data_IF_225092050415
#
_entry.id   IF_225092050415
#
_cell.length_a   1.000
_cell.length_b   1.000
_cell.length_c   1.000
_cell.angle_alpha   90.00
_cell.angle_beta   90.00
_cell.angle_gamma   90.00
#
_symmetry.space_group_name_H-M   'P 1'
#
loop_
_entity.id
_entity.type
_entity.pdbx_description
1 polymer ?
#
# COMPACT_ATOMS: atom_id res chain seq x y z
N UNK A 1 22.34 -19.90 9.04
CA UNK A 1 22.25 -18.77 7.76
C UNK A 1 20.40 -18.65 7.27
N UNK A 2 20.20 -17.54 8.27
CA UNK A 2 18.83 -17.11 7.44
C UNK A 2 18.50 -17.08 5.95
N UNK A 3 17.68 -18.59 6.03
CA UNK A 3 16.92 -18.35 4.31
C UNK A 3 15.57 -17.60 4.28
N UNK A 4 15.43 -17.09 5.41
CA UNK A 4 13.87 -16.34 5.33
C UNK A 4 14.26 -15.10 4.04
N UNK A 5 12.64 -15.07 3.61
CA UNK A 5 12.62 -13.85 2.51
C UNK A 5 12.50 -12.70 3.24
N UNK A 6 12.42 -11.88 2.19
CA UNK A 6 12.48 -10.22 2.52
C UNK A 6 10.57 -9.70 2.96
N UNK A 7 10.58 -8.50 4.21
CA UNK A 7 9.52 -9.02 4.50
C UNK A 7 8.51 -8.16 3.44
N UNK A 8 9.31 -7.42 2.85
CA UNK A 8 8.47 -6.66 1.25
C UNK A 8 8.29 -7.83 0.09
N UNK A 9 9.04 -8.67 0.31
CA UNK A 9 8.50 -9.81 -1.12
C UNK A 9 7.66 -10.79 -0.12
N UNK A 10 7.75 -10.65 1.25
CA UNK A 10 6.38 -11.50 1.79
C UNK A 10 5.04 -10.69 1.72
N UNK A 11 5.08 -9.72 1.50
CA UNK A 11 3.84 -8.33 1.72
C UNK A 11 3.20 -8.91 0.42
N UNK A 12 4.24 -8.74 -1.03
CA UNK A 12 4.07 -9.07 -2.45
C UNK A 12 3.21 -10.04 -2.69
N UNK A 13 3.48 -11.42 -1.76
CA UNK A 13 2.51 -12.70 -2.11
C UNK A 13 0.98 -12.33 -1.46
N UNK A 14 0.74 -11.80 -1.15
CA UNK A 14 -0.83 -11.01 -0.39
C UNK A 14 -1.60 -10.23 -1.93
N UNK A 15 -0.34 -9.74 -3.02
CA UNK A 15 -0.77 -9.67 -4.16
C UNK A 15 -1.88 -10.48 -5.12
N UNK A 16 -2.81 -9.77 -5.54
CA UNK A 16 -3.40 -11.26 -6.50
C UNK A 16 -2.79 -10.76 -8.25
N UNK A 17 -1.66 -10.98 -7.71
CA UNK A 17 -1.43 -10.80 -9.79
C UNK A 17 -1.51 -11.58 -10.33
N UNK A 18 -2.31 -12.65 -10.41
CA UNK A 18 -3.03 -13.14 -11.51
C UNK A 18 -4.04 -12.15 -12.12
N UNK A 19 -4.81 -11.61 -11.11
CA UNK A 19 -5.57 -10.15 -11.80
C UNK A 19 -5.28 -9.67 -12.46
N UNK A 20 -4.02 -8.52 -11.75
CA UNK A 20 -3.14 -7.93 -12.29
C UNK A 20 -2.86 -8.40 -13.65
N UNK A 21 -2.22 -9.23 -13.87
CA UNK A 21 -1.92 -9.68 -15.33
C UNK A 21 -2.98 -9.49 -16.44
N UNK A 22 -4.31 -10.06 -16.14
CA UNK A 22 -5.51 -10.22 -16.50
C UNK A 22 -5.54 -8.91 -17.14
N UNK A 23 -5.74 -7.82 -16.09
CA UNK A 23 -5.99 -5.90 -16.21
C UNK A 23 -4.88 -5.44 -17.27
N UNK A 24 -3.25 -5.82 -16.79
CA UNK A 24 -2.06 -5.62 -17.99
C UNK A 24 -2.68 -5.79 -18.82
N UNK A 25 -3.03 -7.22 -19.73
CA UNK A 25 -3.30 -8.02 -20.80
C UNK A 25 -4.30 -6.94 -21.86
N UNK A 26 -5.57 -6.52 -20.89
CA UNK A 26 -6.81 -5.65 -21.02
C UNK A 26 -6.25 -4.48 -21.91
N UNK A 27 -5.49 -3.57 -21.09
CA UNK A 27 -5.08 -2.68 -21.26
C UNK A 27 -3.96 -2.55 -22.22
N UNK A 28 -3.31 -3.82 -22.43
CA UNK A 28 -2.20 -3.85 -23.39
C UNK A 28 -0.58 -2.96 -22.67
N UNK A 29 -0.98 -2.99 -21.88
CA UNK A 29 -0.06 -1.54 -20.92
C UNK A 29 1.54 -1.90 -20.97
N UNK A 30 1.90 -3.55 -21.08
CA UNK A 30 3.15 -3.85 -21.24
C UNK A 30 3.79 -3.94 -22.62
N UNK A 31 2.75 -3.58 -23.63
CA UNK A 31 3.52 -3.59 -25.51
C UNK A 31 4.59 -2.64 -25.40
N UNK A 32 5.21 -3.01 -25.94
CA UNK A 32 6.36 -2.34 -26.28
C UNK A 32 7.74 -1.78 -24.46
N UNK A 33 7.57 -2.63 -23.63
CA UNK A 33 8.10 -2.24 -22.53
C UNK A 33 9.09 -3.05 -22.59
N UNK A 34 10.20 -2.45 -22.46
CA UNK A 34 11.96 -3.43 -22.51
C UNK A 34 12.01 -3.38 -20.85
N UNK A 35 12.35 -2.31 -20.02
CA UNK A 35 12.60 -2.49 -18.93
C UNK A 35 12.27 -3.06 -17.50
N UNK A 36 11.05 -2.13 -17.60
CA UNK A 36 10.39 -1.91 -15.97
C UNK A 36 8.68 -2.27 -16.82
N UNK A 37 8.35 -3.53 -16.16
CA UNK A 37 7.02 -4.10 -16.36
C UNK A 37 6.18 -3.08 -15.73
N UNK A 38 5.07 -3.52 -16.20
CA UNK A 38 3.84 -2.76 -15.36
C UNK A 38 3.91 -3.30 -13.75
N UNK A 39 4.27 -5.02 -13.67
CA UNK A 39 4.05 -5.10 -12.32
C UNK A 39 5.54 -4.92 -11.64
N UNK A 40 6.71 -4.75 -12.35
CA UNK A 40 8.14 -4.09 -11.70
C UNK A 40 7.20 -2.77 -11.42
N UNK A 41 6.70 -1.97 -11.75
CA UNK A 41 6.47 -0.46 -11.45
C UNK A 41 5.35 -0.48 -10.54
N UNK A 42 4.23 -0.91 -10.29
CA UNK A 42 3.64 -1.19 -9.26
C UNK A 42 4.17 -1.43 -7.73
N UNK A 43 5.51 -2.74 -7.96
CA UNK A 43 6.02 -2.62 -6.85
C UNK A 43 6.98 -1.72 -6.17
N UNK A 44 7.55 -1.01 -7.21
CA UNK A 44 8.55 -0.11 -7.18
C UNK A 44 7.73 1.30 -6.41
N UNK A 45 6.67 1.00 -7.05
CA UNK A 45 5.97 3.06 -6.43
C UNK A 45 5.67 2.30 -5.21
N UNK A 46 4.93 1.26 -4.72
CA UNK A 46 4.77 0.51 -3.57
C UNK A 46 5.77 0.58 -2.55
N UNK A 47 6.97 -0.06 -2.74
CA UNK A 47 7.98 0.19 -2.16
C UNK A 47 8.82 1.47 -2.02
N UNK A 48 8.13 2.46 -2.45
CA UNK A 48 8.37 3.81 -2.20
C UNK A 48 7.68 4.60 -1.35
N UNK A 49 6.20 4.01 -1.25
CA UNK A 49 5.03 4.02 -0.60
C UNK A 49 5.56 4.16 0.96
N UNK A 50 6.01 2.76 0.81
CA UNK A 50 6.37 1.84 2.48
C UNK A 50 7.72 2.40 2.84
N UNK A 51 8.47 2.48 2.18
CA UNK A 51 9.61 3.10 2.85
C UNK A 51 9.68 4.61 3.24
N UNK A 52 8.67 5.21 2.90
CA UNK A 52 8.89 6.84 3.10
C UNK A 52 9.45 7.59 2.30
N UNK A 53 9.72 7.32 0.79
CA UNK A 53 10.15 8.14 -0.17
C UNK A 53 9.63 9.52 -0.60
N UNK A 54 10.10 10.59 -0.64
CA UNK A 54 9.88 11.86 -0.61
C UNK A 54 9.71 11.82 -2.47
N UNK A 55 10.18 11.46 -2.69
CA UNK A 55 10.93 11.51 -4.65
C UNK A 55 11.25 10.41 -4.76
N UNK A 56 10.93 9.89 -6.41
CA UNK A 56 11.51 9.09 -7.62
C UNK A 56 12.88 9.20 -7.48
N UNK A 57 13.46 10.19 -7.05
CA UNK A 57 15.18 10.26 -6.90
C UNK A 57 15.29 9.53 -6.00
N UNK A 58 15.11 9.57 -4.61
CA UNK A 58 15.17 8.87 -3.25
C UNK A 58 14.92 7.40 -3.83
N UNK A 59 13.83 7.07 -4.07
CA UNK A 59 13.40 5.46 -4.53
C UNK A 59 14.71 5.20 -5.20
N UNK A 60 14.77 5.82 -6.57
CA UNK A 60 15.90 5.32 -7.35
C UNK A 60 17.70 5.22 -6.42
N UNK A 61 17.63 5.97 -5.57
CA UNK A 61 19.02 5.82 -4.99
C UNK A 61 18.90 4.52 -4.16
N UNK A 62 17.80 4.21 -3.17
CA UNK A 62 17.24 3.08 -1.97
C UNK A 62 17.54 2.09 -3.06
N UNK A 63 16.72 1.90 -4.40
CA UNK A 63 17.06 0.80 -5.12
C UNK A 63 18.39 0.31 -5.49
N UNK A 64 18.54 1.41 -5.85
CA UNK A 64 20.58 1.57 -6.01
C UNK A 64 21.27 0.89 -5.05
N UNK A 65 21.54 1.32 -3.97
CA UNK A 65 22.09 0.91 -3.36
C UNK A 65 21.64 -0.20 -2.85
N UNK A 66 20.83 -1.02 -2.95
CA UNK A 66 20.13 -2.45 -2.46
C UNK A 66 19.80 -3.62 -3.72
N UNK A 67 20.80 -3.23 -4.86
CA UNK A 67 20.83 -3.94 -6.16
C UNK A 67 20.95 -5.07 -5.87
N UNK A 68 22.04 -5.67 -5.48
CA UNK A 68 21.91 -7.51 -5.20
C UNK A 68 20.55 -7.71 -4.48
N UNK A 69 19.65 -7.26 -3.38
CA UNK A 69 18.71 -7.41 -3.09
C UNK A 69 17.49 -7.40 -4.28
N UNK A 70 17.33 -6.53 -5.04
CA UNK A 70 16.71 -6.01 -6.29
C UNK A 70 15.63 -7.32 -6.93
N UNK A 71 16.28 -8.21 -6.89
CA UNK A 71 15.87 -9.70 -8.06
C UNK A 71 14.80 -10.42 -6.74
N UNK A 72 15.73 -9.95 -5.90
CA UNK A 72 14.60 -10.86 -4.38
C UNK A 72 13.13 -10.14 -3.91
N UNK A 73 13.42 -8.71 -4.10
CA UNK A 73 12.02 -7.95 -4.06
C UNK A 73 11.41 -8.06 -5.14
N UNK A 74 11.60 -8.80 -6.01
CA UNK A 74 10.68 -8.48 -7.11
C UNK A 74 11.08 -7.39 -8.30
N UNK A 75 11.95 -6.66 -8.44
CA UNK A 75 11.99 -5.79 -9.09
C UNK A 75 12.71 -5.67 -10.82
N UNK A 76 12.85 -7.32 -10.67
CA UNK A 76 13.58 -7.80 -11.72
C UNK A 76 15.45 -7.61 -11.67
N UNK A 77 16.00 -7.80 -12.68
CA UNK A 77 17.13 -7.68 -13.02
C UNK A 77 17.97 -6.77 -13.74
N UNK A 78 18.90 -5.79 -13.02
CA UNK A 78 19.42 -4.48 -13.68
C UNK A 78 19.14 -3.10 -12.64
N UNK A 79 19.79 -2.23 -13.00
CA UNK A 79 19.61 -1.16 -12.03
C UNK A 79 18.65 -0.03 -12.67
N UNK A 80 17.39 0.13 -12.19
CA UNK A 80 16.36 0.94 -12.50
C UNK A 80 16.67 2.34 -12.45
N UNK A 81 16.33 2.92 -13.79
CA UNK A 81 16.99 4.35 -13.92
C UNK A 81 15.60 5.30 -13.48
N UNK A 82 15.85 6.08 -12.52
CA UNK A 82 15.31 7.22 -12.33
C UNK A 82 13.66 7.54 -13.35
N UNK A 83 14.82 8.10 -14.90
CA UNK A 83 13.66 8.73 -15.66
C UNK A 83 12.97 7.63 -16.34
N UNK A 84 13.53 6.22 -16.11
CA UNK A 84 12.67 4.82 -16.73
C UNK A 84 11.52 5.30 -16.07
N UNK A 85 11.26 5.39 -14.87
CA UNK A 85 10.28 5.22 -14.06
C UNK A 85 9.53 6.33 -13.69
N UNK A 86 10.01 7.79 -14.43
CA UNK A 86 9.32 9.18 -14.58
C UNK A 86 8.68 8.49 -16.33
N UNK A 87 9.42 8.06 -16.63
CA UNK A 87 8.58 7.80 -17.95
C UNK A 87 7.50 7.23 -17.80
N UNK A 88 7.40 5.81 -17.39
CA UNK A 88 6.18 5.36 -17.05
C UNK A 88 5.14 5.65 -16.02
N UNK A 89 5.32 6.54 -15.20
CA UNK A 89 4.36 7.33 -14.88
C UNK A 89 3.91 8.12 -15.29
N UNK A 90 4.53 8.64 -16.50
CA UNK A 90 3.80 10.01 -17.40
C UNK A 90 2.87 9.18 -18.62
N UNK A 91 3.54 7.87 -18.97
CA UNK A 91 2.99 7.60 -20.14
C UNK A 91 1.73 5.94 -20.18
N UNK A 92 2.09 5.28 -19.32
CA UNK A 92 1.33 4.01 -18.63
C UNK A 92 -0.07 5.02 -18.48
N UNK A 93 -0.88 4.07 -18.93
CA UNK A 93 -2.66 4.67 -19.12
C UNK A 93 -2.54 4.21 -17.22
N UNK A 94 -3.28 4.99 -16.51
CA UNK A 94 -3.49 4.75 -15.42
C UNK A 94 -4.89 4.09 -14.79
N UNK A 95 -5.31 4.14 -16.03
CA UNK A 95 -7.03 3.17 -15.76
C UNK A 95 -6.43 1.98 -15.11
N UNK A 96 -5.39 1.17 -15.58
CA UNK A 96 -4.78 -0.65 -15.19
C UNK A 96 -4.58 0.15 -13.57
N UNK A 97 -4.03 0.95 -13.16
CA UNK A 97 -4.22 0.81 -11.66
C UNK A 97 -5.26 1.37 -10.86
N UNK A 98 -6.08 2.03 -11.80
CA UNK A 98 -7.48 2.19 -11.60
C UNK A 98 -8.65 1.36 -11.21
N UNK A 99 -8.25 0.47 -11.55
CA UNK A 99 -9.38 -0.98 -11.58
C UNK A 99 -8.21 -1.94 -10.79
N UNK A 100 -7.26 -1.72 -10.84
CA UNK A 100 -6.47 -2.65 -9.72
C UNK A 100 -6.88 -2.46 -8.09
N UNK A 101 -6.79 -0.98 -8.08
CA UNK A 101 -7.31 -0.19 -6.83
C UNK A 101 -8.50 -0.41 -6.15
N UNK A 102 -9.53 -0.52 -6.89
CA UNK A 102 -10.76 -1.07 -6.94
C UNK A 102 -11.04 -2.54 -6.46
N UNK A 103 -10.45 -3.44 -7.64
CA UNK A 103 -10.27 -5.12 -7.36
C UNK A 103 -9.99 -4.75 -5.48
N UNK A 104 -8.34 -4.19 -5.42
CA UNK A 104 -8.38 -4.28 -3.69
C UNK A 104 -8.98 -3.63 -2.94
N UNK A 105 -9.49 -2.82 -2.81
CA UNK A 105 -10.38 -2.41 -1.91
C UNK A 105 -11.91 -3.19 -1.79
N UNK A 106 -12.31 -3.72 -3.07
CA UNK A 106 -13.39 -4.84 -3.03
C UNK A 106 -12.55 -5.87 -1.86
N UNK A 107 -11.52 -6.35 -2.30
CA UNK A 107 -10.99 -7.49 -1.43
C UNK A 107 -10.36 -7.23 0.10
N UNK A 108 -10.08 -6.10 0.33
CA UNK A 108 -9.87 -5.86 1.76
C UNK A 108 -11.30 -5.62 2.90
N UNK A 109 -12.20 -5.16 1.69
CA UNK A 109 -13.71 -5.21 2.23
C UNK A 109 -14.40 -6.49 2.73
N UNK A 110 -14.39 -6.92 1.73
CA UNK A 110 -14.61 -8.31 2.05
C UNK A 110 -14.56 -8.84 3.09
N UNK A 111 -13.02 -8.89 3.72
CA UNK A 111 -12.04 -9.79 4.63
C UNK A 111 -12.38 -8.81 5.85
N UNK A 112 -12.80 -7.65 6.07
CA UNK A 112 -13.57 -6.85 7.42
C UNK A 112 -14.54 -7.53 7.72
N UNK A 113 -15.82 -7.47 6.40
CA UNK A 113 -16.89 -7.99 6.84
C UNK A 113 -17.34 -8.55 7.49
N UNK A 114 -16.16 -9.59 7.74
CA UNK A 114 -16.19 -11.28 8.30
C UNK A 114 -16.29 -11.32 9.84
N UNK A 115 -15.77 -9.74 10.15
CA UNK A 115 -15.71 -9.15 11.53
C UNK A 115 -16.67 -8.74 12.29
N UNK A 116 -17.94 -7.83 11.32
CA UNK A 116 -18.43 -7.16 12.02
C UNK A 116 -20.22 -7.70 10.88
N UNK A 117 -21.00 -8.11 11.45
CA UNK A 117 -22.32 -7.58 11.62
C UNK A 117 -23.55 -8.64 10.77
N UNK A 118 -24.34 -9.15 11.56
CA UNK A 118 -25.75 -9.55 11.52
C UNK A 118 -26.57 -8.73 11.83
N UNK A 119 -27.05 -7.02 11.52
CA UNK A 119 -27.31 -6.56 12.17
C UNK A 119 -28.87 -6.21 11.33
N UNK A 120 -30.35 -6.55 11.54
CA UNK A 120 -31.51 -6.23 11.22
C UNK A 120 -31.99 -5.31 11.64
N UNK A 121 -32.39 -3.89 11.14
CA UNK A 121 -33.46 -3.29 11.19
C UNK A 121 -32.95 -1.65 10.27
N UNK A 122 -34.42 -1.08 9.61
CA UNK A 122 -33.98 -0.06 8.83
C UNK A 122 -33.71 1.48 9.00
N UNK A 123 -33.49 1.36 10.91
CA UNK A 123 -32.30 2.50 11.09
C UNK A 123 -31.15 2.58 11.27
N UNK A 124 -30.40 1.62 11.93
CA UNK A 124 -29.19 0.71 11.22
C UNK A 124 -28.67 0.76 9.98
N UNK A 125 -29.13 0.76 8.74
CA UNK A 125 -28.94 0.77 7.24
C UNK A 125 -28.37 2.76 7.52
N UNK A 126 -28.87 3.69 7.67
CA UNK A 126 -29.18 4.55 7.90
C UNK A 126 -27.73 4.89 8.52
N UNK A 127 -27.25 4.44 9.57
CA UNK A 127 -26.20 4.48 10.59
C UNK A 127 -25.08 4.00 9.82
N UNK A 128 -25.57 2.61 9.13
CA UNK A 128 -24.10 2.35 8.12
C UNK A 128 -24.08 3.29 7.22
N UNK A 129 -24.52 3.70 6.29
CA UNK A 129 -24.33 4.24 5.05
C UNK A 129 -23.14 5.47 5.61
N UNK A 130 -24.06 6.40 7.00
CA UNK A 130 -23.31 7.27 7.53
C UNK A 130 -22.10 7.18 8.19
N UNK A 131 -21.78 5.88 8.37
CA UNK A 131 -20.46 5.20 9.19
C UNK A 131 -19.69 5.15 8.22
N UNK A 132 -20.33 4.27 6.48
CA UNK A 132 -19.26 3.97 5.70
C UNK A 132 -18.83 5.32 4.58
N UNK A 133 -19.24 6.67 5.07
CA UNK A 133 -18.95 7.54 4.32
C UNK A 133 -18.33 8.15 5.54
N UNK A 134 -18.14 8.14 7.00
CA UNK A 134 -17.23 8.38 7.50
C UNK A 134 -15.84 7.35 7.41
N UNK A 135 -15.85 6.25 7.39
CA UNK A 135 -14.47 5.62 6.50
C UNK A 135 -14.18 6.02 5.40
N UNK A 136 -14.97 6.64 4.42
CA UNK A 136 -14.07 7.26 3.56
C UNK A 136 -13.04 8.63 3.88
N UNK A 137 -14.04 9.40 4.56
CA UNK A 137 -12.90 10.40 5.20
C UNK A 137 -12.02 9.86 5.70
N UNK A 138 -12.07 8.76 7.02
CA UNK A 138 -10.76 8.27 7.56
C UNK A 138 -9.72 7.60 6.91
N UNK A 139 -10.40 7.12 5.71
CA UNK A 139 -9.04 6.33 4.68
C UNK A 139 -8.39 7.75 4.19
N UNK A 140 -8.74 8.48 3.14
CA UNK A 140 -8.46 9.50 3.06
C UNK A 140 -7.56 10.36 3.68
N UNK A 141 -7.84 10.31 4.66
CA UNK A 141 -7.24 11.36 6.10
C UNK A 141 -5.56 10.31 6.43
N UNK A 142 -5.88 8.93 6.45
CA UNK A 142 -4.77 8.11 6.64
C UNK A 142 -3.59 8.08 5.69
N UNK A 143 -4.53 8.14 4.35
CA UNK A 143 -3.55 8.00 3.00
C UNK A 143 -2.76 9.53 2.96
N UNK A 144 -3.43 10.48 3.24
CA UNK A 144 -2.65 11.60 2.99
C UNK A 144 -1.48 11.27 4.59
N UNK A 145 -1.95 11.30 5.82
CA UNK A 145 -1.20 11.15 7.01
C UNK A 145 0.20 10.08 6.85
N UNK A 146 -0.30 9.38 6.68
CA UNK A 146 1.06 7.77 6.52
C UNK A 146 1.50 7.59 4.95
N UNK A 147 0.91 7.94 3.94
CA UNK A 147 1.09 7.08 2.59
C UNK A 147 2.11 8.74 1.90
N UNK A 148 2.51 8.92 1.35
CA UNK A 148 3.75 9.64 0.64
C UNK A 148 3.13 10.22 -0.62
N UNK A 149 2.00 10.77 -0.23
CA UNK A 149 0.59 11.86 -1.16
C UNK A 149 1.05 13.30 -0.68
N UNK A 150 1.54 13.69 0.22
CA UNK A 150 2.04 14.98 0.01
C UNK A 150 2.51 15.63 -0.95
N UNK A 151 3.90 14.73 -1.38
CA UNK A 151 4.31 15.55 -2.35
C UNK A 151 4.22 14.27 -3.91
N UNK A 152 3.70 14.85 -4.99
CA UNK A 152 3.83 14.36 -5.82
C UNK A 152 5.31 13.77 -6.78
N UNK A 153 5.50 12.81 -6.99
CA UNK A 153 6.75 12.32 -7.59
C UNK A 153 6.60 12.58 -8.94
N UNK A 154 5.35 13.03 -9.65
CA UNK A 154 5.74 13.55 -11.34
C UNK A 154 5.08 14.48 -11.23
N UNK A 155 4.67 15.39 -12.60
CA UNK A 155 4.07 16.72 -12.90
C UNK A 155 3.17 16.38 -13.73
N UNK A 156 3.12 14.89 -14.62
CA UNK A 156 2.15 15.00 -14.98
C UNK A 156 0.90 14.91 -14.15
N UNK A 157 -0.77 14.56 -14.96
CA UNK A 157 -1.65 13.97 -14.48
C UNK A 157 -2.04 12.76 -14.44
N UNK A 158 -1.34 11.83 -15.24
CA UNK A 158 -1.36 10.35 -15.58
C UNK A 158 -0.49 10.26 -14.17
N UNK A 159 1.07 10.81 -14.15
CA UNK A 159 1.26 10.24 -13.14
C UNK A 159 1.00 10.70 -11.14
N UNK A 160 0.03 11.55 -11.30
CA UNK A 160 -0.27 11.98 -10.28
C UNK A 160 -1.27 10.54 -9.76
N UNK A 161 -2.24 10.29 -11.04
CA UNK A 161 -3.43 9.67 -10.95
C UNK A 161 -2.47 8.11 -10.49
N UNK A 162 -1.90 7.76 -11.06
CA UNK A 162 -0.81 6.11 -11.11
C UNK A 162 -0.21 6.26 -9.41
N UNK A 163 0.04 7.48 -8.88
CA UNK A 163 1.18 7.73 -7.35
C UNK A 163 -0.41 7.79 -6.20
N UNK A 164 -1.45 8.08 -6.70
CA UNK A 164 -2.89 7.87 -5.57
C UNK A 164 -3.36 6.57 -5.24
N UNK A 165 -3.35 6.06 -7.20
CA UNK A 165 -4.35 4.60 -7.01
C UNK A 165 -3.02 3.52 -6.34
N UNK A 166 -1.83 3.94 -6.47
CA UNK A 166 -1.14 3.06 -5.49
C UNK A 166 -0.61 3.58 -4.38
N UNK A 167 -1.16 4.31 -3.87
CA UNK A 167 -1.18 4.74 -2.22
C UNK A 167 -2.61 3.95 -1.60
N UNK A 168 -3.48 3.91 -3.04
CA UNK A 168 -4.64 2.80 -2.20
C UNK A 168 -4.43 1.45 -2.24
N UNK A 169 -4.07 0.91 -3.46
CA UNK A 169 -3.54 -0.51 -3.31
C UNK A 169 -2.38 -0.46 -2.12
N UNK A 170 -1.29 0.23 -1.60
CA UNK A 170 -0.62 0.02 -0.78
C UNK A 170 -1.39 -0.45 0.53
N UNK A 171 -2.11 0.71 0.89
CA UNK A 171 -3.08 0.79 2.22
C UNK A 171 -3.90 -0.67 2.04
N UNK A 172 -4.39 -0.78 0.92
CA UNK A 172 -5.69 -2.40 1.01
C UNK A 172 -4.32 -3.67 1.61
N UNK A 173 -3.94 -3.68 0.05
CA UNK A 173 -2.49 -4.69 1.27
C UNK A 173 -1.78 -4.49 2.20
N UNK A 174 -1.91 -3.59 3.43
CA UNK A 174 -0.79 -3.53 4.40
C UNK A 174 -2.80 -4.22 5.48
N UNK A 175 -4.04 -3.76 5.17
CA UNK A 175 -5.22 -3.58 5.69
C UNK A 175 -5.24 -5.29 5.42
N UNK A 176 -4.86 -6.02 4.31
CA UNK A 176 -5.20 -7.50 4.17
C UNK A 176 -4.20 -8.29 5.01
N UNK A 177 -2.54 -7.82 5.20
CA UNK A 177 -1.94 -8.61 5.91
C UNK A 177 -2.07 -8.51 7.25
N UNK A 178 -2.75 -7.24 7.94
CA UNK A 178 -3.08 -7.10 9.22
C UNK A 178 -3.77 -8.20 9.53
N UNK A 179 -4.77 -8.11 8.73
CA UNK A 179 -6.55 -9.32 9.15
C UNK A 179 -5.51 -10.83 8.74
N UNK A 180 -5.03 -10.71 7.60
CA UNK A 180 -4.75 -12.63 7.40
C UNK A 180 -3.74 -12.62 8.34
N UNK A 181 -2.64 -12.05 8.61
CA UNK A 181 -1.92 -12.64 9.64
C UNK A 181 -1.82 -12.22 11.15
N UNK A 182 -3.53 -11.78 11.63
CA UNK A 182 -3.83 -11.19 12.59
C UNK A 182 -3.06 -10.87 13.61
N UNK A 183 -2.65 -9.61 12.96
CA UNK A 183 -1.11 -9.06 13.66
C UNK A 183 -1.73 -8.36 15.07
N UNK A 184 -3.27 -8.13 15.43
CA UNK A 184 -3.58 -7.38 16.64
C UNK A 184 -3.30 -6.12 16.73
N UNK A 185 -2.53 -5.31 15.38
CA UNK A 185 -2.26 -3.95 15.86
C UNK A 185 -2.89 -2.78 14.71
N UNK A 186 -3.35 -1.75 14.94
CA UNK A 186 -3.57 -0.44 14.17
C UNK A 186 -3.08 -1.08 12.14
N UNK A 187 -3.86 -0.62 11.57
CA UNK A 187 -3.23 -0.47 10.59
C UNK A 187 -1.89 0.59 10.61
N UNK A 188 -1.95 1.36 11.24
CA UNK A 188 -0.89 2.30 11.28
C UNK A 188 0.42 1.68 11.73
N UNK A 189 0.34 1.24 12.98
CA UNK A 189 1.64 0.62 13.90
C UNK A 189 2.23 -0.50 12.98
N UNK A 190 1.52 -0.84 11.91
CA UNK A 190 1.55 -2.11 11.27
C UNK A 190 2.57 -1.79 9.90
N UNK A 191 2.34 -0.45 9.77
CA UNK A 191 2.59 0.59 8.61
C UNK A 191 4.04 0.78 8.86
N UNK A 192 4.26 1.15 10.28
CA UNK A 192 5.52 2.03 10.60
C UNK A 192 6.81 0.93 11.06
N UNK A 193 6.13 -0.59 11.19
CA UNK A 193 7.12 -1.69 11.30
C UNK A 193 7.20 -1.88 10.11
N UNK A 194 6.69 -1.99 9.31
CA UNK A 194 7.27 -2.46 7.98
C UNK A 194 7.84 -1.28 7.27
N UNK A 195 7.35 0.03 7.33
CA UNK A 195 8.77 1.29 7.22
C UNK A 195 10.23 1.18 7.45
N UNK A 196 10.12 0.07 8.38
CA UNK A 196 11.68 0.25 8.48
C UNK A 196 12.21 -1.42 8.99
N UNK A 197 11.78 -2.00 8.59
CA UNK A 197 11.98 -3.83 8.08
C UNK A 197 11.50 -4.22 6.78
N UNK A 198 11.31 -3.54 6.20
CA UNK A 198 11.20 -3.77 4.55
C UNK A 198 12.10 -4.91 3.99
N UNK A 199 13.68 -4.51 4.15
CA UNK A 199 14.43 -4.84 3.86
C UNK A 199 15.02 -5.94 4.96
N UNK A 200 14.54 -6.40 5.82
CA UNK A 200 14.81 -7.29 6.86
C UNK A 200 14.35 -8.72 6.53
N UNK A 201 14.92 -9.75 6.64
CA UNK A 201 14.65 -10.98 6.60
C UNK A 201 13.69 -11.85 7.87
N UNK A 202 12.19 -11.39 8.41
CA UNK A 202 11.65 -11.54 9.32
C UNK A 202 10.10 -12.11 9.16
N UNK A 203 10.18 -13.04 9.17
CA UNK A 203 8.82 -13.79 9.14
C UNK A 203 7.58 -12.18 8.91
N UNK A 204 6.30 -12.18 8.02
CA UNK A 204 5.33 -10.86 8.75
C UNK A 204 4.71 -11.39 10.02
N UNK A 205 4.62 -12.57 10.38
CA UNK A 205 3.62 -12.86 11.54
C UNK A 205 4.67 -12.20 13.07
N UNK A 206 5.95 -12.59 12.65
CA UNK A 206 7.37 -12.30 14.16
C UNK A 206 7.06 -10.89 14.00
N UNK A 207 7.15 -10.17 13.33
CA UNK A 207 7.12 -8.71 12.84
C UNK A 207 6.92 -7.83 14.45
N UNK A 208 5.29 -8.17 14.69
CA UNK A 208 4.45 -7.92 15.85
C UNK A 208 4.72 -8.44 17.10
N UNK A 209 5.93 -9.41 16.84
CA UNK A 209 6.09 -10.13 18.52
C UNK A 209 6.98 -8.97 19.65
N UNK A 210 8.09 -8.56 18.47
CA UNK A 210 9.22 -7.90 19.14
C UNK A 210 9.35 -6.69 19.44
N UNK A 211 7.86 -5.80 19.47
CA UNK A 211 8.15 -4.55 19.96
C UNK A 211 6.82 -4.55 21.47
N UNK A 212 6.67 -5.24 22.16
CA UNK A 212 5.96 -5.07 23.31
C UNK A 212 6.05 -3.92 23.91
N UNK A 213 7.14 -3.18 23.43
CA UNK A 213 7.58 -1.34 24.58
C UNK A 213 7.66 -0.74 23.81
N UNK A 214 6.81 -0.08 22.28
CA UNK A 214 6.43 0.86 21.86
C UNK A 214 5.01 1.40 22.37
N UNK A 215 5.20 2.58 23.62
CA UNK A 215 3.78 2.50 24.65
C UNK A 215 2.46 3.38 23.66
N UNK A 216 2.46 2.53 23.94
CA UNK A 216 0.53 2.75 23.49
C UNK A 216 -0.11 4.25 23.70
N UNK A 217 0.71 5.53 24.41
CA UNK A 217 0.18 6.23 25.01
C UNK A 217 -0.08 7.65 23.58
N UNK A 218 1.00 6.63 22.56
CA UNK A 218 0.25 7.43 21.23
C UNK A 218 -1.14 7.78 20.25
N UNK A 219 -1.02 6.23 20.44
CA UNK A 219 -2.39 5.71 19.62
C UNK A 219 -4.11 6.71 20.21
N UNK A 220 -3.86 7.24 21.52
CA UNK A 220 -5.05 7.44 22.24
C UNK A 220 -5.73 9.07 21.39
N UNK A 221 -4.12 9.90 21.07
CA UNK A 221 -4.33 11.28 20.93
C UNK A 221 -4.89 11.74 19.53
N UNK A 222 -4.61 10.71 18.53
CA UNK A 222 -4.99 10.48 17.17
C UNK A 222 -6.67 10.41 16.89
N UNK A 223 -7.21 9.25 17.94
CA UNK A 223 -8.32 8.86 17.32
C UNK A 223 -9.75 9.38 18.65
N UNK A 224 -9.01 10.07 19.74
CA UNK A 224 -10.04 10.71 20.42
C UNK A 224 -10.12 12.50 20.42
N UNK A 225 -10.32 13.22 19.40
CA UNK A 225 -10.95 14.58 18.89
C UNK A 225 -12.54 13.47 19.30
N UNK A 226 -12.95 14.03 20.26
CA UNK A 226 -13.97 14.18 21.32
C UNK A 226 -14.41 15.62 21.47
N UNK A 227 -15.34 16.17 20.16
CA UNK A 227 -15.93 17.14 20.07
C UNK A 227 -16.32 17.21 21.07
N UNK A 228 -16.53 17.97 22.30
CA UNK A 228 -17.76 18.62 22.78
C UNK A 228 -18.32 19.67 22.36
N UNK A 229 -19.44 19.35 21.54
CA UNK A 229 -20.78 20.72 21.47
C UNK A 229 -21.14 20.93 22.73
N UNK A 230 -20.50 22.49 22.92
CA UNK A 230 -21.42 22.80 24.17
C UNK A 230 -22.67 23.58 23.18
N UNK A 231 -23.75 23.35 24.04
CA UNK A 231 -24.85 23.60 23.45
C UNK A 231 -25.04 25.31 24.07
#
# INVERSE_FOLDING_TARGET
MNSGKYVFSGLVEFLPQKEFYKMVKRYNADKWTKRVSCWNQLLLMMFGQLSGCDSLRELACIVAAHQKKSYHLGFGKGIIARSTLEYANAHRDYRLYEEFAYYMTSLAQSKRIDREFVLNGQAKDIAMLYKQRWQVVLFFRWIKQHLQVKSFWGNTENAVRIQIYVAIITYCLVAIVEHDCKLGRSTFNVLRVLNLSLLDKTPIPDLSKNQEKLDDRYVDDCMQLKLKFEY
#
